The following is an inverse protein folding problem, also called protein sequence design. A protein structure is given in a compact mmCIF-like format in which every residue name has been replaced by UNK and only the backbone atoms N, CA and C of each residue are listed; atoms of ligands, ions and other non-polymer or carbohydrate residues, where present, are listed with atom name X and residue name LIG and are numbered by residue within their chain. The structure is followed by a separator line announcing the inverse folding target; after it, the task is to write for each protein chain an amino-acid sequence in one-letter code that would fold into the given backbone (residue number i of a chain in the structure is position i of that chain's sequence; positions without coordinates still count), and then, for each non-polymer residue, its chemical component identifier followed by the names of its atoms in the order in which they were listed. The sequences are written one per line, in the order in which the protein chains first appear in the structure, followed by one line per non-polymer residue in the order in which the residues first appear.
data_IF_992336601194
#
_entry.id   IF_992336601194
#
_cell.length_a   1.000
_cell.length_b   1.000
_cell.length_c   1.000
_cell.angle_alpha   90.00
_cell.angle_beta   90.00
_cell.angle_gamma   90.00
#
_symmetry.space_group_name_H-M   'P 1'
#
loop_
_entity.id
_entity.type
_entity.pdbx_description
1 polymer ?
#
# COMPACT_ATOMS: atom_id res chain seq x y z
N UNK A 1 75.65 -27.00 -23.78
CA UNK A 1 74.58 -27.71 -23.16
C UNK A 1 73.44 -26.87 -22.48
N UNK A 2 72.29 -26.44 -23.43
CA UNK A 2 71.11 -25.75 -22.45
C UNK A 2 69.91 -26.10 -23.08
N UNK A 3 68.99 -26.93 -22.09
CA UNK A 3 68.22 -27.84 -22.44
C UNK A 3 66.51 -26.84 -22.35
N UNK A 4 65.79 -26.80 -22.89
CA UNK A 4 64.54 -26.38 -23.27
C UNK A 4 63.86 -26.46 -22.10
N UNK A 5 62.77 -26.02 -21.32
CA UNK A 5 62.19 -26.49 -20.06
C UNK A 5 60.55 -25.50 -21.14
N UNK A 6 59.95 -27.23 -21.45
CA UNK A 6 58.54 -26.55 -22.31
C UNK A 6 57.74 -26.23 -21.25
N UNK A 7 56.98 -25.35 -21.16
CA UNK A 7 55.82 -25.34 -19.91
C UNK A 7 54.39 -25.61 -20.55
N UNK A 8 53.82 -26.46 -19.64
CA UNK A 8 52.55 -27.13 -20.07
C UNK A 8 51.22 -26.24 -19.21
N UNK A 9 51.10 -25.19 -19.83
CA UNK A 9 50.09 -24.59 -19.46
C UNK A 9 48.41 -25.56 -19.23
N UNK A 10 47.77 -26.05 -18.30
CA UNK A 10 46.74 -27.31 -18.17
C UNK A 10 45.65 -25.69 -17.92
N UNK A 11 44.66 -25.86 -18.84
CA UNK A 11 43.39 -25.08 -18.95
C UNK A 11 42.19 -25.75 -18.23
N UNK A 12 42.12 -25.01 -16.80
CA UNK A 12 40.80 -25.74 -16.33
C UNK A 12 39.81 -24.81 -16.79
N UNK A 13 38.81 -25.49 -17.94
CA UNK A 13 37.33 -24.99 -17.70
C UNK A 13 36.71 -25.08 -16.42
N UNK A 14 36.62 -23.95 -15.89
CA UNK A 14 35.57 -23.43 -14.84
C UNK A 14 34.10 -23.31 -15.27
N UNK A 15 33.17 -24.82 -15.21
CA UNK A 15 31.72 -24.23 -15.75
C UNK A 15 31.08 -23.61 -14.50
N UNK A 16 30.96 -22.65 -15.33
CA UNK A 16 29.77 -21.71 -14.64
C UNK A 16 28.43 -22.20 -14.69
N UNK A 17 27.65 -23.13 -14.43
CA UNK A 17 26.04 -23.46 -14.32
C UNK A 17 25.37 -22.18 -13.92
N UNK A 18 24.60 -21.48 -14.82
CA UNK A 18 23.58 -20.41 -14.10
C UNK A 18 23.34 -21.07 -13.04
N UNK A 19 22.97 -20.44 -11.98
CA UNK A 19 22.18 -20.70 -10.46
C UNK A 19 20.81 -20.20 -11.11
N UNK A 20 19.36 -21.64 -11.18
CA UNK A 20 18.29 -21.51 -11.17
C UNK A 20 17.83 -20.35 -10.49
N UNK A 21 17.48 -19.49 -10.51
CA UNK A 21 16.23 -18.69 -9.35
C UNK A 21 15.33 -19.37 -9.39
N UNK A 22 15.06 -19.89 -8.61
CA UNK A 22 13.69 -20.72 -8.07
C UNK A 22 12.59 -19.27 -7.97
N UNK A 23 11.38 -19.72 -8.06
CA UNK A 23 10.18 -18.42 -8.30
C UNK A 23 10.29 -18.21 -6.36
N UNK A 24 10.50 -17.46 -5.66
CA UNK A 24 10.56 -16.33 -4.44
C UNK A 24 9.24 -16.87 -4.16
N UNK A 25 8.52 -17.90 -3.03
CA UNK A 25 7.45 -18.80 -2.85
C UNK A 25 6.95 -17.67 -1.76
N UNK A 26 5.29 -17.23 -2.18
CA UNK A 26 4.61 -16.48 -1.31
C UNK A 26 4.27 -16.82 -0.13
N UNK A 27 5.15 -16.76 1.16
CA UNK A 27 4.50 -16.82 2.31
C UNK A 27 2.76 -16.44 2.44
N UNK A 28 2.53 -18.00 2.84
CA UNK A 28 0.97 -17.88 3.45
C UNK A 28 0.94 -17.36 4.92
N UNK A 29 -0.30 -16.83 5.66
CA UNK A 29 -0.46 -16.25 6.89
C UNK A 29 -1.92 -17.19 7.24
N UNK A 30 -2.05 -17.85 7.89
CA UNK A 30 -3.60 -18.37 8.50
C UNK A 30 -4.39 -16.88 9.74
N UNK A 31 -2.78 -15.74 9.78
CA UNK A 31 -3.73 -14.24 10.25
C UNK A 31 -3.73 -13.91 9.05
N UNK A 32 -3.71 -12.28 9.05
CA UNK A 32 -3.27 -11.49 7.98
C UNK A 32 -2.10 -11.16 7.23
N UNK A 33 -2.36 -10.48 5.86
CA UNK A 33 -1.50 -10.61 5.24
C UNK A 33 -1.14 -9.00 4.85
N UNK A 34 -0.36 -7.96 5.67
CA UNK A 34 -0.18 -6.52 5.83
C UNK A 34 0.14 -6.24 4.31
N UNK A 35 -0.17 -4.99 3.62
CA UNK A 35 0.22 -4.54 2.57
C UNK A 35 0.37 -2.90 3.37
N UNK A 36 1.58 -2.67 3.70
CA UNK A 36 1.66 -0.99 4.16
C UNK A 36 2.12 -0.32 2.83
N UNK A 37 1.48 0.82 2.54
CA UNK A 37 2.01 1.85 1.67
C UNK A 37 1.92 3.46 1.96
N UNK A 38 3.40 3.23 2.04
CA UNK A 38 4.10 4.83 2.78
C UNK A 38 3.40 6.03 1.91
N UNK A 39 3.73 7.44 2.46
CA UNK A 39 3.68 8.97 2.00
C UNK A 39 4.38 9.24 0.61
N UNK A 40 4.46 10.37 0.65
CA UNK A 40 5.28 10.90 -0.69
C UNK A 40 7.08 11.15 0.14
N UNK A 41 8.00 11.12 -0.68
CA UNK A 41 9.73 11.27 -0.26
C UNK A 41 10.04 10.07 0.98
N UNK A 42 9.03 9.32 1.57
CA UNK A 42 9.53 8.86 2.76
C UNK A 42 9.88 7.82 1.87
N UNK A 43 11.55 7.10 2.65
CA UNK A 43 12.73 6.02 2.92
C UNK A 43 11.32 4.76 2.47
N UNK A 44 12.15 3.75 1.52
CA UNK A 44 11.52 2.68 0.88
C UNK A 44 11.35 1.78 2.26
N UNK A 45 10.17 1.41 2.30
CA UNK A 45 9.33 0.69 3.28
C UNK A 45 8.12 1.31 4.18
N UNK A 46 7.97 0.96 5.03
CA UNK A 46 6.16 1.15 5.42
C UNK A 46 6.24 2.53 5.61
N UNK A 47 7.07 3.38 5.72
CA UNK A 47 7.12 4.87 6.16
C UNK A 47 6.50 5.05 7.13
N UNK A 48 5.19 6.20 7.13
CA UNK A 48 4.56 6.26 8.74
C UNK A 48 3.57 5.36 9.26
N UNK A 49 3.41 5.02 8.09
CA UNK A 49 1.68 3.74 8.80
C UNK A 49 3.07 1.92 9.57
N UNK A 50 4.38 2.61 9.82
CA UNK A 50 4.90 1.40 10.27
C UNK A 50 4.28 1.27 11.54
N UNK A 51 3.64 1.68 12.76
CA UNK A 51 3.62 1.85 14.00
C UNK A 51 1.92 0.75 13.69
N UNK A 52 1.23 1.22 13.01
CA UNK A 52 -0.41 0.68 12.32
C UNK A 52 0.21 -1.02 11.94
N UNK A 53 1.02 -1.39 11.25
CA UNK A 53 1.33 -2.14 10.38
C UNK A 53 2.20 -3.27 11.81
N UNK A 54 2.94 -2.47 12.60
CA UNK A 54 3.42 -3.03 13.92
C UNK A 54 2.31 -3.37 14.98
N UNK A 55 1.37 -2.66 15.08
CA UNK A 55 0.08 -2.98 16.06
C UNK A 55 -0.57 -4.25 15.30
N UNK A 56 -1.27 -4.29 14.42
CA UNK A 56 -2.12 -5.40 13.48
C UNK A 56 -0.78 -6.36 13.60
N UNK A 57 0.35 -6.61 13.44
CA UNK A 57 0.99 -7.96 13.49
C UNK A 57 1.02 -8.45 14.66
N UNK A 58 1.24 -7.59 15.76
CA UNK A 58 1.06 -7.91 17.11
C UNK A 58 -0.20 -8.78 17.43
N UNK A 59 -1.19 -8.13 17.47
CA UNK A 59 -2.57 -8.24 17.75
C UNK A 59 -3.03 -9.47 17.09
N UNK A 60 -2.82 -9.76 16.02
CA UNK A 60 -3.59 -10.73 15.35
C UNK A 60 -2.24 -12.38 14.52
N UNK A 61 -2.33 -13.42 16.01
CA UNK A 61 -1.37 -14.05 15.63
C UNK A 61 -0.99 -14.60 14.21
N UNK A 62 0.14 -15.21 13.75
CA UNK A 62 0.22 -15.90 12.45
C UNK A 62 0.14 -14.94 11.22
N UNK A 63 0.36 -13.74 11.32
CA UNK A 63 0.20 -12.66 10.30
C UNK A 63 1.59 -12.38 9.85
N UNK A 64 1.56 -11.65 9.13
CA UNK A 64 2.89 -11.14 7.96
C UNK A 64 2.42 -9.84 7.17
N UNK A 65 3.28 -8.82 6.87
CA UNK A 65 3.49 -7.91 5.94
C UNK A 65 4.63 -7.62 4.69
N UNK A 66 4.23 -7.00 4.28
CA UNK A 66 5.24 -6.16 3.34
C UNK A 66 4.98 -4.91 3.05
N UNK A 67 6.02 -4.09 2.73
CA UNK A 67 5.59 -2.51 2.50
C UNK A 67 5.56 -2.32 0.79
N UNK A 68 4.94 -1.71 0.45
CA UNK A 68 4.30 -1.90 -0.97
C UNK A 68 5.80 -0.99 -1.39
N UNK A 69 6.13 -1.59 -2.57
CA UNK A 69 7.78 -1.11 -3.43
C UNK A 69 7.03 -0.24 -4.46
N UNK A 70 7.37 1.07 -4.46
CA UNK A 70 6.86 1.76 -5.47
C UNK A 70 7.13 3.27 -5.28
N UNK A 71 7.78 3.93 -6.17
CA UNK A 71 8.44 5.18 -6.16
C UNK A 71 8.30 6.43 -4.81
N UNK A 72 6.64 6.53 -4.52
CA UNK A 72 6.37 7.66 -3.69
C UNK A 72 7.03 9.02 -3.61
N UNK A 73 7.20 9.11 -5.42
CA UNK A 73 7.93 10.68 -5.71
C UNK A 73 6.70 11.48 -6.02
N UNK A 74 7.06 13.06 -5.49
CA UNK A 74 5.71 14.20 -6.21
C UNK A 74 6.44 14.78 -7.13
N UNK A 75 7.98 14.36 -7.63
CA UNK A 75 8.77 14.97 -8.94
C UNK A 75 9.01 14.50 -9.46
N UNK A 76 10.23 13.47 -9.36
CA UNK A 76 10.91 12.31 -10.49
C UNK A 76 10.74 10.66 -10.15
N UNK A 77 9.52 10.46 -10.67
CA UNK A 77 8.88 10.25 -11.38
C UNK A 77 7.85 11.55 -10.63
N UNK A 78 6.75 11.79 -11.22
CA UNK A 78 5.77 13.01 -11.06
C UNK A 78 4.92 12.33 -10.15
N UNK A 79 3.82 13.15 -9.21
CA UNK A 79 3.34 12.47 -8.68
C UNK A 79 2.13 11.20 -8.93
N UNK A 80 1.65 11.46 -10.19
CA UNK A 80 0.73 10.91 -11.07
C UNK A 80 1.05 9.67 -11.57
N UNK A 81 2.75 9.42 -12.33
CA UNK A 81 3.47 8.60 -12.59
C UNK A 81 3.58 7.78 -11.52
N UNK A 82 3.97 8.33 -10.15
CA UNK A 82 4.20 7.51 -8.84
C UNK A 82 3.22 6.91 -8.24
N UNK A 83 1.85 7.33 -8.05
CA UNK A 83 0.85 6.73 -7.90
C UNK A 83 0.36 5.58 -8.98
N UNK A 84 0.40 5.38 -10.15
CA UNK A 84 0.16 4.46 -11.26
C UNK A 84 1.04 3.48 -10.74
N UNK A 85 2.11 3.95 -10.42
CA UNK A 85 2.77 2.49 -10.39
C UNK A 85 3.04 1.96 -9.34
N UNK A 86 2.74 2.82 -8.43
CA UNK A 86 2.16 2.35 -6.86
C UNK A 86 0.75 1.30 -7.12
N UNK A 87 -0.55 1.84 -7.65
CA UNK A 87 -1.73 1.18 -7.83
C UNK A 87 -1.02 -0.41 -8.59
N UNK A 88 -0.41 -0.10 -9.80
CA UNK A 88 0.04 -1.72 -10.40
C UNK A 88 0.85 -2.92 -9.61
N UNK A 89 1.54 -1.90 -9.02
CA UNK A 89 2.38 -2.37 -8.03
C UNK A 89 1.41 -3.47 -6.31
N UNK A 90 0.39 -2.41 -6.00
CA UNK A 90 -0.42 -3.02 -5.29
C UNK A 90 -1.17 -3.68 -5.86
N UNK A 91 -1.78 -3.66 -6.47
CA UNK A 91 -2.64 -5.26 -7.38
C UNK A 91 -1.83 -5.99 -7.78
N UNK A 92 -0.81 -5.71 -7.82
CA UNK A 92 -0.15 -7.23 -8.27
C UNK A 92 0.03 -8.13 -7.14
N UNK A 93 0.60 -7.32 -5.92
CA UNK A 93 0.46 -7.83 -4.69
C UNK A 93 -0.62 -8.88 -4.11
N UNK A 94 -1.74 -8.07 -4.24
CA UNK A 94 -2.64 -8.10 -4.06
C UNK A 94 -3.22 -10.19 -4.59
N UNK A 95 -3.35 -9.31 -5.80
CA UNK A 95 -3.65 -10.97 -6.56
C UNK A 95 -2.42 -12.11 -6.78
N UNK A 96 -1.13 -11.75 -6.49
CA UNK A 96 -0.47 -12.34 -6.37
C UNK A 96 -0.71 -13.74 -4.51
N UNK A 97 -1.01 -12.84 -3.47
CA UNK A 97 -1.26 -13.53 -2.18
C UNK A 97 -2.30 -14.05 -2.50
N UNK A 98 -3.85 -13.42 -3.01
CA UNK A 98 -5.23 -13.77 -3.21
C UNK A 98 -4.62 -15.24 -3.79
N UNK A 99 -4.26 -15.56 -4.88
CA UNK A 99 -4.06 -16.62 -6.10
C UNK A 99 -3.09 -17.95 -5.14
N UNK A 100 -2.08 -17.36 -4.76
CA UNK A 100 -1.35 -18.59 -4.03
C UNK A 100 -1.68 -18.74 -2.93
N UNK A 101 -2.20 -17.95 -1.82
CA UNK A 101 -2.98 -18.51 -0.48
C UNK A 101 -3.98 -17.97 -0.27
N UNK A 102 -4.56 -17.55 -0.67
CA UNK A 102 -6.22 -17.32 -0.36
C UNK A 102 -6.39 -16.99 1.08
N UNK A 103 -5.73 -16.06 1.51
CA UNK A 103 -5.70 -15.35 2.71
C UNK A 103 -6.28 -14.30 3.01
N UNK A 104 -6.19 -13.17 4.17
CA UNK A 104 -6.95 -12.54 4.52
C UNK A 104 -5.70 -11.21 4.57
N UNK A 105 -6.26 -10.12 3.30
CA UNK A 105 -5.53 -9.13 3.38
C UNK A 105 -5.46 -7.45 3.72
N UNK A 106 -4.99 -7.22 4.42
CA UNK A 106 -5.31 -5.71 5.06
C UNK A 106 -4.31 -4.91 4.09
N UNK A 107 -4.48 -3.48 3.98
CA UNK A 107 -4.07 -2.46 3.05
C UNK A 107 -4.16 -1.29 4.22
N UNK A 108 -3.20 -0.71 4.50
CA UNK A 108 -2.46 0.57 5.02
C UNK A 108 -1.94 1.38 4.74
N UNK A 109 -2.37 2.55 4.29
CA UNK A 109 -2.04 3.76 3.46
C UNK A 109 -1.95 5.46 4.11
N UNK A 110 -0.59 5.84 4.20
CA UNK A 110 -0.28 7.30 4.43
C UNK A 110 -0.73 8.22 3.21
N UNK A 111 -1.24 9.14 3.19
CA UNK A 111 -1.13 10.19 2.46
C UNK A 111 -0.91 9.89 0.43
N UNK A 112 0.35 9.87 0.15
CA UNK A 112 0.07 9.32 -1.13
C UNK A 112 -0.38 7.26 -1.38
N UNK A 113 0.41 7.12 0.03
CA UNK A 113 0.00 5.76 0.09
C UNK A 113 -1.73 5.21 -0.16
N UNK A 114 -2.46 6.31 0.77
CA UNK A 114 -3.60 6.34 0.70
C UNK A 114 -4.31 6.10 -0.50
N UNK A 115 -3.82 7.61 -1.13
CA UNK A 115 -4.64 7.75 -2.53
C UNK A 115 -4.05 6.80 -3.16
N UNK A 116 -3.14 5.63 -3.44
CA UNK A 116 -2.92 4.26 -4.25
C UNK A 116 -3.94 3.60 -3.80
N UNK A 117 -4.06 3.08 -2.54
CA UNK A 117 -4.90 2.26 -2.36
C UNK A 117 -6.31 2.70 -2.31
N UNK A 118 -6.74 3.76 -2.71
CA UNK A 118 -8.17 4.46 -2.85
C UNK A 118 -8.56 4.08 -4.44
N UNK A 119 -7.43 4.31 -4.97
CA UNK A 119 -7.39 4.50 -6.43
C UNK A 119 -7.42 2.94 -6.98
N UNK A 120 -6.91 1.68 -6.43
CA UNK A 120 -6.68 0.47 -6.45
C UNK A 120 -8.04 -0.03 -5.95
N UNK A 121 -9.07 0.57 -5.32
CA UNK A 121 -10.21 0.35 -5.28
C UNK A 121 -11.41 0.20 -6.27
N UNK A 122 -10.96 2.13 -6.22
CA UNK A 122 -12.07 2.49 -7.04
C UNK A 122 -12.02 3.78 -8.43
N UNK A 123 -10.51 3.09 -8.38
CA UNK A 123 -9.83 3.50 -10.26
C UNK A 123 -9.56 5.14 -9.57
N UNK A 124 -9.47 5.84 -10.76
CA UNK A 124 -9.56 7.37 -10.59
C UNK A 124 -9.54 7.82 -12.01
N UNK A 125 -9.58 9.35 -12.16
CA UNK A 125 -9.60 10.02 -13.61
C UNK A 125 -7.56 9.97 -13.80
N UNK A 126 -8.25 9.01 -15.70
CA UNK A 126 -6.56 8.19 -15.54
C UNK A 126 -5.85 8.14 -15.10
N UNK A 127 -5.84 6.94 -14.43
CA UNK A 127 -5.49 5.96 -13.35
C UNK A 127 -5.74 4.67 -13.83
N UNK A 128 -4.83 3.30 -13.72
CA UNK A 128 -4.94 2.47 -14.21
C UNK A 128 -6.50 1.53 -13.89
N UNK A 129 -7.31 0.97 -14.42
CA UNK A 129 -7.98 -0.11 -14.00
C UNK A 129 -8.14 -0.62 -12.79
N UNK A 130 -8.98 -0.22 -11.69
CA UNK A 130 -9.21 -0.24 -10.48
C UNK A 130 -9.48 -1.99 -10.50
N UNK A 131 -8.31 -2.93 -8.86
CA UNK A 131 -8.68 -4.38 -8.68
C UNK A 131 -10.04 -5.45 -8.92
N UNK A 132 -9.74 -5.92 -10.00
CA UNK A 132 -11.04 -6.80 -9.99
C UNK A 132 -11.92 -7.41 -9.04
N UNK A 133 -13.07 -7.23 -9.25
CA UNK A 133 -14.19 -7.46 -8.07
C UNK A 133 -13.92 -8.60 -7.29
N UNK A 134 -13.61 -9.88 -7.50
CA UNK A 134 -13.27 -11.25 -7.54
C UNK A 134 -12.39 -10.91 -6.28
N UNK A 135 -11.21 -10.15 -6.33
CA UNK A 135 -10.34 -10.31 -5.63
C UNK A 135 -10.64 -9.32 -4.12
N UNK A 136 -11.72 -8.57 -4.47
CA UNK A 136 -12.68 -7.78 -3.10
C UNK A 136 -13.27 -8.87 -1.92
N UNK A 137 -13.19 -10.14 -2.21
CA UNK A 137 -13.08 -10.94 -0.47
C UNK A 137 -11.89 -11.35 -0.53
N UNK A 138 -10.77 -11.10 -0.70
CA UNK A 138 -9.69 -10.83 0.09
C UNK A 138 -9.42 -9.89 0.69
N UNK A 139 -9.54 -9.07 0.57
CA UNK A 139 -9.16 -8.06 1.50
C UNK A 139 -10.38 -7.48 3.22
N UNK A 140 -9.85 -8.16 3.64
CA UNK A 140 -10.46 -7.72 5.03
C UNK A 140 -10.55 -6.37 5.96
N UNK A 141 -9.49 -5.52 5.87
CA UNK A 141 -9.52 -4.28 6.19
C UNK A 141 -8.70 -3.75 5.09
N UNK A 142 -9.33 -2.10 5.42
CA UNK A 142 -8.27 -1.04 4.62
C UNK A 142 -8.82 0.09 5.54
N UNK A 143 -7.64 0.78 5.91
CA UNK A 143 -7.42 2.14 6.38
C UNK A 143 -6.17 3.00 5.89
N UNK A 144 -7.00 4.00 5.51
CA UNK A 144 -6.01 5.16 5.00
C UNK A 144 -5.82 6.72 5.59
N UNK A 145 -5.41 7.10 5.71
CA UNK A 145 -4.54 8.54 6.65
C UNK A 145 -4.39 9.83 5.71
N UNK A 146 -4.84 10.39 5.96
CA UNK A 146 -4.50 11.44 4.89
C UNK A 146 -4.39 11.72 3.97
N UNK A 147 -5.61 10.60 3.25
CA UNK A 147 -5.53 10.53 1.08
C UNK A 147 -6.10 12.09 0.75
N UNK A 148 -5.11 12.18 -0.46
CA UNK A 148 -5.53 13.68 -0.99
C UNK A 148 -7.01 13.26 -1.32
N UNK A 149 -7.41 12.10 -1.88
CA UNK A 149 -8.67 12.10 -2.83
C UNK A 149 -9.84 11.76 -1.68
N UNK A 150 -9.83 11.70 -0.82
CA UNK A 150 -10.91 12.21 0.54
C UNK A 150 -12.32 12.92 -0.33
N UNK A 151 -13.48 12.53 0.14
CA UNK A 151 -14.32 13.35 -0.18
C UNK A 151 -15.35 12.79 1.40
N UNK A 152 -15.71 13.94 1.55
CA UNK A 152 -16.20 14.15 2.80
C UNK A 152 -17.97 13.57 3.03
N UNK A 153 -18.31 12.92 4.34
CA UNK A 153 -19.39 12.71 3.93
C UNK A 153 -19.88 11.38 3.70
N UNK A 154 -18.80 10.06 3.60
CA UNK A 154 -18.60 8.73 3.42
C UNK A 154 -19.07 7.97 4.98
N UNK A 155 -19.66 6.70 4.71
CA UNK A 155 -19.87 6.04 5.98
C UNK A 155 -18.82 5.71 6.63
N UNK A 156 -17.50 5.66 5.80
CA UNK A 156 -16.40 4.95 6.28
C UNK A 156 -15.64 6.26 6.70
N UNK A 157 -15.71 7.56 6.54
CA UNK A 157 -14.85 8.42 7.00
C UNK A 157 -14.49 8.15 8.49
N UNK A 158 -13.43 8.87 9.16
CA UNK A 158 -12.60 8.86 10.64
C UNK A 158 -12.25 10.16 10.42
N UNK A 159 -11.75 10.71 11.64
CA UNK A 159 -10.86 11.30 12.22
C UNK A 159 -11.57 13.23 12.42
N UNK A 160 -11.49 14.13 12.26
CA UNK A 160 -12.33 15.55 12.61
C UNK A 160 -12.77 16.00 11.49
N UNK A 161 -12.23 15.63 10.23
CA UNK A 161 -13.15 16.89 9.32
C UNK A 161 -14.39 16.07 8.50
N UNK A 162 -15.16 17.24 8.83
CA UNK A 162 -16.62 16.45 8.35
C UNK A 162 -17.52 17.56 7.01
N UNK A 163 -16.63 18.43 6.63
CA UNK A 163 -16.72 19.51 6.08
C UNK A 163 -16.24 19.49 4.80
N UNK A 164 -14.93 19.39 4.32
CA UNK A 164 -14.06 19.38 3.13
C UNK A 164 -13.63 18.55 2.88
N UNK A 165 -13.13 18.83 1.14
CA UNK A 165 -12.65 17.41 0.46
C UNK A 165 -11.38 17.74 0.76
N UNK A 166 -10.55 16.89 0.04
CA UNK A 166 -9.33 17.02 -0.45
C UNK A 166 -8.99 17.21 -1.44
N UNK A 167 -7.49 17.26 -1.61
CA UNK A 167 -7.23 18.24 -2.92
C UNK A 167 -7.67 17.15 -3.96
N UNK A 168 -7.72 16.21 -4.40
CA UNK A 168 -8.03 15.20 -5.38
C UNK A 168 -9.18 14.69 -5.32
N UNK A 169 -9.92 15.20 -4.62
CA UNK A 169 -11.55 14.44 -4.13
C UNK A 169 -11.85 13.80 -5.37
N UNK A 170 -12.67 12.58 -4.85
CA UNK A 170 -13.77 11.95 -6.12
C UNK A 170 -15.38 12.89 -6.29
N UNK A 171 -15.23 13.11 -7.30
CA UNK A 171 -16.72 13.87 -8.03
C UNK A 171 -17.82 12.99 -7.03
N UNK A 172 -18.17 13.90 -5.81
CA UNK A 172 -19.23 13.39 -5.52
C UNK A 172 -20.49 12.55 -6.71
N UNK A 173 -21.51 11.82 -6.31
CA UNK A 173 -21.99 10.51 -6.92
C UNK A 173 -21.17 10.75 -8.85
N UNK A 174 -19.97 10.38 -8.82
CA UNK A 174 -18.96 9.82 -9.49
C UNK A 174 -19.26 8.29 -9.61
N UNK A 175 -18.60 7.67 -10.64
CA UNK A 175 -18.64 6.04 -10.36
C UNK A 175 -17.28 5.59 -9.69
N UNK A 176 -16.40 6.72 -9.47
CA UNK A 176 -15.40 5.96 -8.51
C UNK A 176 -15.90 6.16 -7.41
N UNK A 177 -16.33 7.28 -6.74
CA UNK A 177 -17.06 7.55 -5.32
C UNK A 177 -17.69 6.25 -4.93
N UNK A 178 -18.59 5.71 -5.99
CA UNK A 178 -19.69 4.71 -5.76
C UNK A 178 -18.58 3.58 -6.04
N UNK A 179 -17.97 3.45 -6.70
CA UNK A 179 -17.26 1.86 -6.51
C UNK A 179 -16.60 2.05 -4.91
N UNK A 180 -15.87 2.61 -4.69
CA UNK A 180 -15.44 3.02 -3.57
C UNK A 180 -16.49 2.53 -1.89
N UNK A 181 -17.31 3.59 -2.10
CA UNK A 181 -18.45 2.76 -1.29
C UNK A 181 -18.94 1.51 -1.15
N UNK A 182 -18.55 0.26 -2.00
CA UNK A 182 -18.81 -0.99 -2.00
C UNK A 182 -18.20 -1.36 -1.11
N UNK A 183 -17.35 -0.72 -1.07
CA UNK A 183 -16.21 -1.54 0.27
C UNK A 183 -16.28 -1.20 1.55
N UNK A 184 -17.34 -0.31 1.94
CA UNK A 184 -17.70 0.82 2.84
C UNK A 184 -17.56 0.19 4.04
N UNK A 185 -17.84 -1.15 4.15
CA UNK A 185 -17.89 -1.88 5.65
C UNK A 185 -16.17 -2.41 6.01
N UNK A 186 -15.30 -1.83 4.79
CA UNK A 186 -14.33 -2.67 5.31
C UNK A 186 -12.97 -1.68 5.58
N UNK A 187 -13.51 -0.08 5.24
CA UNK A 187 -13.05 1.28 4.96
C UNK A 187 -12.53 2.22 6.54
N UNK A 188 -12.03 2.42 6.65
CA UNK A 188 -11.15 3.72 7.67
C UNK A 188 -10.68 4.65 6.86
N UNK A 189 -10.91 5.62 6.46
CA UNK A 189 -10.10 6.91 5.95
C UNK A 189 -10.17 7.98 6.72
N UNK A 190 -9.38 8.17 7.25
CA UNK A 190 -9.10 9.14 8.31
C UNK A 190 -8.20 10.28 8.03
N UNK A 191 -9.32 11.68 8.38
CA UNK A 191 -8.84 13.17 7.73
C UNK A 191 -8.82 13.74 8.91
N UNK A 192 -8.05 14.43 9.28
CA UNK A 192 -8.50 15.72 10.28
C UNK A 192 -8.51 17.59 9.68
N UNK A 193 -9.42 17.89 10.52
CA UNK A 193 -9.86 19.26 9.89
C UNK A 193 -8.60 20.39 9.80
N UNK A 194 -8.53 20.88 8.39
CA UNK A 194 -7.31 21.80 8.33
C UNK A 194 -6.23 21.11 7.25
N UNK A 195 -6.37 19.72 7.72
CA UNK A 195 -5.04 18.85 6.76
C UNK A 195 -4.64 19.63 4.99
N UNK A 196 -3.83 19.96 4.77
CA UNK A 196 -3.52 20.41 3.46
C UNK A 196 -3.53 19.89 2.56
N UNK A 197 -3.72 18.26 2.34
CA UNK A 197 -3.87 17.35 1.36
C UNK A 197 -5.17 16.75 1.24
N UNK A 198 -6.00 16.18 1.94
CA UNK A 198 -7.33 15.41 2.47
C UNK A 198 -8.18 16.60 2.74
N UNK A 199 -8.00 17.55 3.44
CA UNK A 199 -8.72 18.62 3.31
C UNK A 199 -8.83 19.93 2.98
N UNK A 200 -8.14 19.91 2.09
CA UNK A 200 -7.90 21.11 1.16
C UNK A 200 -7.41 22.31 2.33
N UNK A 201 -7.34 22.32 3.29
CA UNK A 201 -6.39 23.34 4.52
C UNK A 201 -5.12 23.85 3.92
N UNK A 202 -4.62 24.12 5.34
CA UNK A 202 -3.12 24.94 5.29
C UNK A 202 -2.30 24.31 6.60
N UNK A 203 -2.86 23.75 7.51
CA UNK A 203 -2.43 22.75 8.57
C UNK A 203 -1.65 21.12 8.18
N UNK A 204 -0.10 21.63 7.77
CA UNK A 204 0.54 20.31 7.40
C UNK A 204 1.18 19.71 8.87
N UNK A 205 0.66 20.12 9.97
CA UNK A 205 0.75 19.41 11.20
C UNK A 205 -0.35 18.60 11.39
N UNK A 206 -1.35 18.77 10.81
CA UNK A 206 -2.37 17.83 10.62
C UNK A 206 -1.73 16.44 9.92
N UNK A 207 -1.59 16.95 8.79
CA UNK A 207 -1.19 15.58 8.26
C UNK A 207 0.00 14.54 8.47
N UNK A 208 0.68 15.20 9.10
CA UNK A 208 2.07 14.55 10.12
C UNK A 208 1.51 13.49 11.35
N UNK A 209 0.05 14.30 11.72
CA UNK A 209 -0.35 13.88 12.93
C UNK A 209 -1.13 12.48 12.81
N UNK A 210 -2.15 12.61 11.34
CA UNK A 210 -2.92 11.41 10.90
C UNK A 210 -2.11 10.01 11.62
N UNK A 211 -1.26 9.31 11.60
CA UNK A 211 -0.95 8.44 12.01
C UNK A 211 -0.52 8.40 13.29
N UNK A 212 -0.21 9.45 14.11
CA UNK A 212 0.45 9.44 15.60
C UNK A 212 -1.01 9.77 16.22
N UNK A 213 -2.15 10.05 15.68
CA UNK A 213 -3.17 10.37 16.45
C UNK A 213 -4.31 9.36 16.49
N UNK A 214 -4.24 9.02 15.15
CA UNK A 214 -5.67 7.76 14.86
C UNK A 214 -4.98 5.81 14.60
N UNK A 215 -3.59 6.06 14.61
CA UNK A 215 -3.26 4.59 14.61
C UNK A 215 -3.54 3.84 15.18
N UNK A 216 -3.66 3.75 16.98
CA UNK A 216 -4.51 2.81 17.90
C UNK A 216 -6.05 2.45 17.00
N UNK A 217 -6.88 3.26 16.83
CA UNK A 217 -8.46 3.29 16.47
C UNK A 217 -8.14 2.89 15.06
N UNK A 218 -7.39 2.58 14.60
CA UNK A 218 -7.15 2.08 13.12
C UNK A 218 -6.71 0.92 13.19
N UNK A 219 -5.89 -0.29 14.28
CA UNK A 219 -5.29 -0.94 14.82
C UNK A 219 -6.74 -2.43 15.46
N UNK A 220 -7.60 -1.13 16.28
CA UNK A 220 -8.53 -1.78 16.66
C UNK A 220 -9.41 -1.88 15.63
N UNK A 221 -9.89 -1.26 14.30
CA UNK A 221 -10.84 -1.53 13.16
C UNK A 221 -10.43 -2.70 12.49
N UNK A 222 -9.02 -2.51 12.40
CA UNK A 222 -8.64 -3.66 11.59
C UNK A 222 -8.35 -4.76 12.25
N UNK A 223 -8.08 -5.10 13.75
CA UNK A 223 -8.80 -6.47 14.54
C UNK A 223 -9.90 -6.68 14.79
N UNK A 224 -11.26 -5.83 14.50
CA UNK A 224 -12.48 -6.35 14.80
C UNK A 224 -12.89 -7.04 13.26
N UNK A 225 -12.21 -6.66 12.51
CA UNK A 225 -12.67 -7.22 11.04
C UNK A 225 -11.56 -8.59 10.60
N UNK A 226 -10.97 -8.60 10.95
CA UNK A 226 -9.54 -9.71 10.61
C UNK A 226 -9.24 -10.65 11.32
N UNK A 227 -9.79 -10.59 12.78
CA UNK A 227 -9.55 -12.11 14.17
C UNK A 227 -10.08 -13.06 13.78
#
# INVERSE_FOLDING_TARGET
MLASVIAICLATLVSSAPLAVLPRQTTCYSGVYVIGARGSEEAAGYGSVASVVSGVLSAIPNSGGVALDYPASVLDPLYDDSVTDGINAMISLIETYANDCGGKIVLVGFSQGGNVITDVLAGGVDKPTPLAPSYAAYLSAVTVFGDPTFTHGQSFDAGTDTTTDGIFARSAGGSSLALLNTYASKIQSYCDNGDVYCASGDDTTAHSQEVPTWGTDAVDFIVSLSS
#
